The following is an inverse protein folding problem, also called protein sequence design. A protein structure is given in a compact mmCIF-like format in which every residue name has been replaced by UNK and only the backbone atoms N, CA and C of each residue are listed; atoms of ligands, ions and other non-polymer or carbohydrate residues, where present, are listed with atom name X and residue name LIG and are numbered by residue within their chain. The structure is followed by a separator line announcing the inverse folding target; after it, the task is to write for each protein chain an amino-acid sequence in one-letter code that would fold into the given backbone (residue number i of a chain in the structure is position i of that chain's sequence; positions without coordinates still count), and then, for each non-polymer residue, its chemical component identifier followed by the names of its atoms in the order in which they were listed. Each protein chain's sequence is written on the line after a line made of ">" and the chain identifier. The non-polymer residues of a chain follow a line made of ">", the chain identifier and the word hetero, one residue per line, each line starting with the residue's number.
data_IF_262496449337
#
_entry.id   IF_262496449337
#
_cell.length_a   1.000
_cell.length_b   1.000
_cell.length_c   1.000
_cell.angle_alpha   90.00
_cell.angle_beta   90.00
_cell.angle_gamma   90.00
#
_symmetry.space_group_name_H-M   'P 1'
#
loop_
_entity.id
_entity.type
_entity.pdbx_description
1 polymer ?
#
# COMPACT_ATOMS: atom_id res chain seq x y z
N UNK A 1 0.30 -8.23 -18.98
CA UNK A 1 1.70 -8.10 -17.86
C UNK A 1 1.70 -7.03 -17.79
N UNK A 2 2.52 -7.64 -16.24
CA UNK A 2 2.69 -6.54 -15.18
C UNK A 2 3.69 -5.52 -15.67
N UNK A 3 3.77 -4.39 -14.57
CA UNK A 3 5.54 -3.43 -14.35
C UNK A 3 6.04 -3.89 -13.04
N UNK A 4 7.78 -3.97 -13.30
CA UNK A 4 8.23 -4.43 -11.97
C UNK A 4 9.32 -2.97 -11.85
N UNK A 5 9.48 -2.65 -10.79
CA UNK A 5 10.57 -1.95 -10.13
C UNK A 5 11.31 -2.47 -9.35
N UNK A 6 12.83 -2.64 -9.62
CA UNK A 6 14.19 -3.15 -8.81
C UNK A 6 14.63 -2.38 -8.31
N UNK A 7 14.81 -2.34 -6.89
CA UNK A 7 15.60 -1.71 -6.31
C UNK A 7 17.14 -2.66 -6.32
N UNK A 8 18.29 -1.88 -6.69
CA UNK A 8 19.48 -2.25 -6.90
C UNK A 8 20.36 -2.05 -5.29
N UNK A 9 19.64 -1.25 -4.60
CA UNK A 9 20.48 -0.67 -3.57
C UNK A 9 20.84 0.87 -3.67
N UNK A 10 20.86 1.40 -4.90
CA UNK A 10 21.45 2.58 -5.23
C UNK A 10 20.20 3.77 -4.58
N UNK A 11 20.17 5.04 -4.24
CA UNK A 11 19.05 5.97 -4.57
C UNK A 11 18.46 5.44 -5.54
N UNK A 12 17.20 6.20 -5.64
CA UNK A 12 16.23 6.50 -6.75
C UNK A 12 15.16 7.59 -6.81
N UNK A 13 14.55 7.64 -7.26
CA UNK A 13 13.81 8.50 -7.71
C UNK A 13 12.10 8.06 -9.02
N UNK A 14 11.91 7.19 -8.71
CA UNK A 14 10.33 7.04 -9.24
C UNK A 14 9.35 7.54 -9.37
N UNK A 15 8.70 8.28 -10.38
CA UNK A 15 7.52 8.95 -10.53
C UNK A 15 6.84 8.28 -11.56
N UNK A 16 5.19 8.07 -11.34
CA UNK A 16 4.46 7.38 -12.06
C UNK A 16 3.33 8.52 -11.82
N UNK A 17 3.14 9.38 -13.16
CA UNK A 17 1.83 9.91 -13.03
C UNK A 17 0.87 9.63 -13.84
N UNK A 18 -0.52 10.05 -13.55
CA UNK A 18 -1.60 9.52 -14.60
C UNK A 18 -1.53 8.67 -15.06
N UNK A 19 -0.68 7.54 -15.08
CA UNK A 19 -0.67 6.18 -16.10
C UNK A 19 -1.94 5.09 -15.77
N UNK A 20 -2.76 4.70 -16.32
CA UNK A 20 -2.96 3.29 -16.55
C UNK A 20 -2.41 1.61 -16.71
N UNK A 21 -2.84 0.62 -15.80
CA UNK A 21 -2.57 -0.28 -15.80
C UNK A 21 -3.61 -1.13 -15.63
N UNK A 22 -4.09 -2.07 -16.19
CA UNK A 22 -5.27 -2.81 -17.10
C UNK A 22 -5.22 -4.11 -16.86
N UNK A 23 -4.07 -4.28 -16.68
CA UNK A 23 -4.29 -6.01 -16.38
C UNK A 23 -2.38 -6.20 -16.08
N UNK A 24 -2.08 -7.26 -15.00
CA UNK A 24 -1.15 -7.70 -14.33
C UNK A 24 -0.46 -6.61 -12.90
N UNK A 25 0.11 -6.62 -12.23
CA UNK A 25 0.31 -5.84 -11.23
C UNK A 25 1.52 -4.85 -11.48
N UNK A 26 1.56 -3.52 -10.45
CA UNK A 26 2.64 -2.65 -10.15
C UNK A 26 3.31 -3.58 -9.30
N UNK A 27 4.80 -4.13 -9.29
CA UNK A 27 5.54 -4.44 -8.40
C UNK A 27 6.51 -3.97 -8.31
N UNK A 28 7.01 -3.67 -6.46
CA UNK A 28 8.05 -2.73 -6.30
C UNK A 28 9.04 -4.09 -5.64
N UNK A 29 10.81 -4.19 -5.63
CA UNK A 29 11.04 -5.51 -5.32
C UNK A 29 12.32 -5.41 -5.15
N UNK A 30 13.11 -5.68 -3.97
CA UNK A 30 15.06 -4.91 -3.96
C UNK A 30 14.76 -4.16 -3.01
N UNK A 31 16.43 -3.81 -2.58
CA UNK A 31 16.97 -2.61 -1.92
C UNK A 31 16.72 -1.28 -2.48
N UNK A 32 15.99 -0.29 -2.25
CA UNK A 32 15.68 1.27 -2.36
C UNK A 32 16.76 1.97 -1.46
N UNK A 33 17.93 2.51 -1.79
CA UNK A 33 19.18 3.34 -1.15
C UNK A 33 18.21 4.12 -0.04
N UNK A 34 19.02 4.71 0.76
CA UNK A 34 18.94 5.75 1.22
C UNK A 34 18.14 7.44 1.03
N UNK A 35 17.25 7.93 1.66
CA UNK A 35 16.56 8.91 0.83
C UNK A 35 15.86 9.16 -1.23
N UNK A 36 15.23 7.21 -0.82
CA UNK A 36 14.84 7.43 -1.95
C UNK A 36 13.16 7.61 -2.18
N UNK A 37 12.58 8.12 -3.19
CA UNK A 37 11.63 9.01 -3.75
C UNK A 37 11.04 7.90 -4.46
N UNK A 38 9.48 7.23 -4.13
CA UNK A 38 8.63 6.77 -4.72
C UNK A 38 7.10 7.66 -4.85
N UNK A 39 6.66 7.93 -6.18
CA UNK A 39 5.58 8.62 -5.62
C UNK A 39 4.82 7.78 -7.16
N UNK A 40 3.14 7.48 -6.68
CA UNK A 40 2.45 7.16 -7.76
C UNK A 40 0.81 8.15 -7.46
N UNK A 41 1.04 8.79 -8.45
CA UNK A 41 0.20 9.61 -8.42
C UNK A 41 -1.13 9.71 -9.72
N UNK A 42 -2.12 10.47 -9.41
CA UNK A 42 -3.44 10.64 -10.60
C UNK A 42 -3.76 8.93 -11.11
N UNK A 43 -2.91 7.89 -11.05
CA UNK A 43 -3.28 6.58 -11.57
C UNK A 43 -4.41 5.80 -11.40
N UNK A 44 -4.56 5.10 -12.56
CA UNK A 44 -5.51 4.30 -12.55
C UNK A 44 -4.93 2.19 -12.66
N UNK A 45 -4.78 1.74 -11.56
CA UNK A 45 -3.88 0.17 -11.41
C UNK A 45 -5.16 -0.68 -11.23
N UNK A 46 -5.75 -1.28 -12.21
CA UNK A 46 -7.37 -2.32 -11.87
C UNK A 46 -6.79 -3.39 -12.82
N UNK A 47 -7.00 -4.62 -12.16
CA UNK A 47 -6.17 -5.68 -12.10
C UNK A 47 -6.80 -7.11 -11.84
N UNK A 48 -7.07 -8.12 -12.48
CA UNK A 48 -7.65 -9.21 -11.82
C UNK A 48 -6.67 -10.45 -11.08
N UNK A 49 -5.57 -9.08 -10.89
CA UNK A 49 -4.64 -10.01 -10.12
C UNK A 49 -4.73 -9.72 -8.75
N UNK A 50 -3.92 -10.46 -7.64
CA UNK A 50 -4.59 -10.87 -6.45
C UNK A 50 -3.67 -9.30 -5.77
N UNK A 51 -3.47 -8.72 -6.11
CA UNK A 51 -3.08 -7.50 -5.90
C UNK A 51 -2.63 -6.38 -6.88
N UNK A 52 -2.88 -5.25 -6.95
CA UNK A 52 -2.56 -4.39 -7.96
C UNK A 52 -0.95 -3.17 -7.65
N UNK A 53 -0.93 -3.14 -6.64
CA UNK A 53 0.28 -2.87 -5.84
C UNK A 53 0.55 -3.71 -4.97
N UNK A 54 2.29 -4.16 -5.34
CA UNK A 54 2.78 -5.17 -4.48
C UNK A 54 4.44 -5.03 -4.18
N UNK A 55 3.99 -4.68 -3.08
CA UNK A 55 5.50 -4.67 -2.50
C UNK A 55 6.25 -5.70 -2.22
N UNK A 56 7.16 -6.74 -2.61
CA UNK A 56 7.14 -7.99 -2.52
C UNK A 56 9.07 -7.99 -2.34
N UNK A 57 9.70 -8.35 -1.18
CA UNK A 57 10.84 -8.33 -0.77
C UNK A 57 11.59 -6.56 -1.14
N UNK A 58 10.97 -6.35 -0.40
CA UNK A 58 10.68 -4.49 -0.66
C UNK A 58 11.54 -3.96 0.79
N UNK A 59 12.56 -3.68 0.26
CA UNK A 59 13.26 -2.84 1.39
C UNK A 59 13.75 -1.29 1.19
N UNK A 60 13.28 -0.73 2.33
CA UNK A 60 12.84 0.78 2.37
C UNK A 60 14.43 1.80 3.16
N UNK A 61 15.09 2.09 2.22
CA UNK A 61 16.63 2.68 2.94
C UNK A 61 15.65 3.97 3.61
N UNK A 62 16.76 3.95 4.80
CA UNK A 62 16.70 5.35 6.07
C UNK A 62 15.93 6.70 5.18
N UNK A 63 15.05 7.57 6.15
CA UNK A 63 14.46 9.05 5.08
C UNK A 63 13.85 8.73 3.61
N UNK A 64 13.70 7.67 3.71
CA UNK A 64 12.70 7.49 2.17
C UNK A 64 11.35 7.68 2.14
N UNK A 65 10.72 8.47 0.96
CA UNK A 65 9.39 8.78 0.86
C UNK A 65 8.52 8.06 -0.03
N UNK A 66 7.77 7.34 0.16
CA UNK A 66 6.74 6.54 -0.60
C UNK A 66 4.92 7.32 -0.51
N UNK A 67 5.21 7.81 -1.95
CA UNK A 67 3.54 8.13 -1.82
C UNK A 67 2.77 7.46 -2.51
N UNK A 68 1.59 7.00 -2.56
CA UNK A 68 0.02 6.66 -3.38
C UNK A 68 -0.44 8.20 -3.22
N UNK A 69 -0.78 8.40 -3.91
CA UNK A 69 -1.92 9.53 -4.34
C UNK A 69 -2.59 9.79 -5.22
N UNK A 70 -4.20 9.85 -4.67
CA UNK A 70 -5.11 10.46 -5.93
C UNK A 70 -4.78 9.13 -7.05
N UNK A 71 -5.25 7.80 -6.43
CA UNK A 71 -5.08 7.21 -7.62
C UNK A 71 -6.37 5.89 -7.18
N UNK A 72 -6.70 5.10 -8.37
CA UNK A 72 -8.04 4.49 -8.45
C UNK A 72 -6.97 2.85 -8.71
N UNK A 73 -7.31 2.02 -7.28
CA UNK A 73 -6.33 1.04 -7.63
C UNK A 73 -7.12 -0.32 -7.20
N UNK A 74 -7.35 -1.20 -8.06
CA UNK A 74 -8.37 -2.56 -7.38
C UNK A 74 -7.60 -3.57 -7.67
N UNK A 75 -7.32 -4.22 -6.59
CA UNK A 75 -6.74 -5.49 -7.06
C UNK A 75 -7.97 -6.43 -6.50
N UNK A 76 -7.86 -7.86 -6.80
CA UNK A 76 -8.65 -9.34 -6.68
C UNK A 76 -8.81 -9.43 -5.05
N UNK A 77 -7.48 -9.19 -4.65
CA UNK A 77 -7.32 -9.67 -3.13
C UNK A 77 -7.03 -8.28 -2.24
N UNK A 78 -6.27 -7.68 -2.80
CA UNK A 78 -5.32 -6.74 -1.94
C UNK A 78 -5.43 -5.41 -3.35
N UNK A 79 -5.72 -4.27 -3.00
CA UNK A 79 -5.59 -3.27 -3.45
C UNK A 79 -3.88 -2.99 -3.07
N UNK A 80 -3.18 -2.69 -1.59
CA UNK A 80 -2.16 -2.46 -1.96
C UNK A 80 -1.67 -3.25 -0.86
N UNK A 81 -0.53 -4.68 -1.31
CA UNK A 81 -0.13 -5.64 -0.76
C UNK A 81 1.68 -5.19 -0.26
N UNK A 82 1.88 -5.41 1.15
CA UNK A 82 3.46 -5.23 2.21
C UNK A 82 3.40 -6.91 2.22
N UNK A 83 4.25 -7.66 1.37
CA UNK A 83 4.00 -9.19 2.01
C UNK A 83 5.06 -9.66 2.95
N UNK A 84 6.26 -8.24 2.97
CA UNK A 84 7.23 -8.60 3.67
C UNK A 84 7.07 -7.61 4.93
N UNK A 85 7.93 -7.52 5.69
CA UNK A 85 8.10 -6.57 7.05
C UNK A 85 8.52 -5.42 6.40
N UNK A 86 7.66 -4.38 6.20
CA UNK A 86 8.50 -2.64 5.54
C UNK A 86 8.93 -1.85 7.18
N UNK A 87 9.94 -1.59 6.98
CA UNK A 87 10.59 -0.88 7.70
C UNK A 87 10.49 1.06 7.19
N UNK A 88 10.23 1.87 8.17
CA UNK A 88 9.95 3.56 8.05
C UNK A 88 11.06 4.16 9.10
N UNK A 89 12.24 3.96 8.78
CA UNK A 89 13.43 4.38 9.51
C UNK A 89 13.62 5.90 9.06
N UNK A 90 12.79 6.96 9.89
CA UNK A 90 12.79 8.44 8.93
C UNK A 90 11.97 7.91 7.52
N UNK A 91 11.56 9.95 7.06
CA UNK A 91 11.12 9.83 6.25
C UNK A 91 9.41 9.08 6.23
N UNK A 92 8.72 8.30 5.16
CA UNK A 92 7.75 8.20 5.54
C UNK A 92 6.77 6.90 4.02
N UNK A 93 5.65 6.58 4.73
CA UNK A 93 4.74 6.05 3.43
C UNK A 93 3.37 7.04 3.87
N UNK A 94 3.00 7.39 2.82
CA UNK A 94 1.71 7.97 2.70
C UNK A 94 0.93 7.19 1.21
N UNK A 95 -0.41 7.08 1.81
CA UNK A 95 -1.27 6.14 1.16
C UNK A 95 -2.05 7.48 1.40
N UNK A 96 -2.84 8.40 0.31
CA UNK A 96 -3.91 9.21 0.82
C UNK A 96 -4.63 9.61 -0.59
N UNK A 97 -5.63 10.43 -0.44
CA UNK A 97 -7.05 10.37 -1.73
C UNK A 97 -6.89 9.45 -3.08
N UNK A 98 -6.87 8.52 -2.05
CA UNK A 98 -7.03 7.43 -3.35
C UNK A 98 -8.58 6.85 -2.96
N UNK A 99 -8.75 5.79 -4.09
CA UNK A 99 -9.98 4.91 -4.34
C UNK A 99 -9.60 3.64 -4.23
N UNK A 100 -9.68 2.77 -3.36
CA UNK A 100 -9.12 1.46 -3.23
C UNK A 100 -9.99 0.33 -3.07
N UNK A 101 -9.91 -0.97 -3.51
CA UNK A 101 -11.12 -1.62 -3.90
C UNK A 101 -10.74 -3.09 -4.16
N UNK A 102 -11.09 -4.01 -3.45
CA UNK A 102 -10.80 -5.44 -3.88
C UNK A 102 -12.37 -6.26 -4.34
N UNK A 103 -11.98 -7.29 -5.35
CA UNK A 103 -13.16 -7.53 -6.16
C UNK A 103 -13.60 -9.21 -5.43
N UNK A 104 -12.87 -9.74 -4.67
CA UNK A 104 -12.81 -10.70 -3.77
C UNK A 104 -13.56 -10.59 -2.36
N UNK A 105 -14.29 -11.25 -1.47
CA UNK A 105 -14.99 -11.25 -0.42
C UNK A 105 -14.90 -12.32 0.40
N UNK A 106 -14.73 -13.42 -0.09
CA UNK A 106 -14.88 -14.90 0.62
C UNK A 106 -14.06 -15.54 1.76
N UNK A 107 -12.74 -14.70 1.77
CA UNK A 107 -11.58 -15.46 2.50
C UNK A 107 -11.35 -15.02 3.52
N UNK A 108 -11.79 -13.15 3.75
CA UNK A 108 -11.59 -12.72 4.97
C UNK A 108 -10.63 -12.01 5.26
N UNK A 109 -9.60 -11.65 4.58
CA UNK A 109 -8.24 -11.11 4.32
C UNK A 109 -8.32 -10.20 3.11
N UNK A 110 -9.27 -10.38 2.73
CA UNK A 110 -9.59 -8.90 1.61
C UNK A 110 -9.17 -7.66 1.83
N UNK A 111 -8.30 -6.50 1.60
CA UNK A 111 -8.33 -5.26 2.36
C UNK A 111 -7.92 -4.40 1.12
N UNK A 112 -7.84 -3.10 1.27
CA UNK A 112 -7.64 -1.98 0.38
C UNK A 112 -6.26 -1.71 1.07
N UNK A 113 -5.52 -1.58 2.00
CA UNK A 113 -3.73 -2.03 2.60
C UNK A 113 -3.35 -2.79 3.61
N UNK A 114 -2.99 -3.84 3.10
CA UNK A 114 -2.56 -5.30 3.50
C UNK A 114 -0.46 -4.90 3.99
N UNK A 115 -0.57 -5.01 5.30
CA UNK A 115 0.88 -4.77 5.58
C UNK A 115 1.27 -6.07 6.59
N UNK A 116 2.20 -7.30 6.07
CA UNK A 116 2.23 -8.11 6.96
C UNK A 116 3.18 -7.93 7.95
N UNK A 117 4.06 -7.02 8.18
CA UNK A 117 5.06 -6.35 9.46
C UNK A 117 5.51 -5.33 9.29
N UNK A 118 4.61 -3.99 10.05
CA UNK A 118 5.48 -2.84 9.89
C UNK A 118 6.40 -2.44 11.38
N UNK A 119 7.35 -2.37 10.76
CA UNK A 119 7.96 -1.32 11.93
C UNK A 119 8.61 0.27 11.57
N UNK A 120 7.89 1.44 12.34
CA UNK A 120 8.02 2.41 12.12
C UNK A 120 9.15 3.28 13.17
N UNK A 121 9.87 3.95 13.50
CA UNK A 121 11.17 4.38 13.94
C UNK A 121 12.03 5.67 13.16
N UNK A 122 12.53 6.22 14.63
CA UNK A 122 13.29 7.61 14.16
C UNK A 122 12.55 8.46 13.54
N UNK A 123 11.52 8.93 13.62
CA UNK A 123 10.87 9.97 13.58
C UNK A 123 10.01 9.36 11.93
N UNK A 124 9.70 8.29 12.00
CA UNK A 124 9.09 7.69 10.54
C UNK A 124 7.75 7.94 10.42
N UNK A 125 6.99 7.75 9.29
CA UNK A 125 5.23 7.82 9.27
C UNK A 125 4.69 6.71 8.22
N UNK A 126 3.72 6.09 9.06
CA UNK A 126 3.26 4.88 8.02
C UNK A 126 1.57 5.60 8.44
N UNK A 127 1.38 6.89 7.34
CA UNK A 127 -0.30 7.39 7.18
C UNK A 127 -1.26 7.12 6.26
N UNK A 128 -1.84 6.55 6.50
CA UNK A 128 -3.12 6.47 5.58
C UNK A 128 -4.77 7.33 5.78
N UNK A 129 -4.88 8.58 5.42
CA UNK A 129 -5.31 9.35 5.03
C UNK A 129 -5.98 9.85 4.02
N UNK A 130 -7.51 9.94 4.01
CA UNK A 130 -8.62 10.71 2.95
C UNK A 130 -8.70 9.50 2.12
N UNK A 131 -8.83 8.46 2.25
CA UNK A 131 -8.93 7.14 1.42
C UNK A 131 -10.50 6.77 0.98
N UNK A 132 -11.04 6.14 -0.27
CA UNK A 132 -12.41 5.46 -0.24
C UNK A 132 -11.47 4.30 0.23
N UNK A 133 -12.45 4.06 0.64
CA UNK A 133 -12.05 2.37 0.98
C UNK A 133 -13.48 1.09 0.56
N UNK A 134 -13.24 0.38 -0.43
CA UNK A 134 -14.54 -1.05 -0.62
C UNK A 134 -13.84 -2.16 -0.74
N UNK A 135 -13.32 -2.96 0.34
CA UNK A 135 -13.00 -4.07 0.55
C UNK A 135 -13.16 -4.92 1.99
N UNK A 136 -12.88 -5.97 2.28
CA UNK A 136 -13.92 -6.80 3.42
C UNK A 136 -13.01 -5.87 4.62
N UNK A 137 -11.68 -5.79 4.67
CA UNK A 137 -11.27 -4.99 5.54
C UNK A 137 -10.55 -3.69 4.95
N UNK A 138 -10.76 -2.52 5.50
CA UNK A 138 -9.80 -1.23 5.28
C UNK A 138 -8.56 -1.55 5.03
N UNK A 139 -7.78 -1.28 6.27
CA UNK A 139 -6.23 -1.44 6.65
C UNK A 139 -6.23 -2.89 7.54
N UNK A 140 -5.35 -3.97 7.25
CA UNK A 140 -4.91 -4.85 7.86
C UNK A 140 -3.34 -4.78 8.20
N UNK A 141 -2.98 -4.68 9.09
CA UNK A 141 -1.82 -5.26 10.36
C UNK A 141 -1.57 -6.87 10.34
N UNK A 142 -1.48 -7.87 10.10
CA UNK A 142 -1.06 -9.22 10.28
C UNK A 142 -0.02 -9.42 11.42
N UNK A 143 0.85 -9.14 11.58
CA UNK A 143 2.08 -9.88 11.93
C UNK A 143 2.47 -8.63 13.28
N UNK A 144 3.65 -9.08 13.58
CA UNK A 144 4.24 -7.93 14.48
C UNK A 144 4.04 -6.11 13.69
N UNK A 145 3.34 -5.51 14.79
CA UNK A 145 3.78 -3.82 14.68
C UNK A 145 4.13 -2.95 15.23
N UNK A 146 5.33 -2.26 15.29
CA UNK A 146 6.06 -1.75 15.84
C UNK A 146 5.93 0.14 15.57
N UNK A 147 5.82 0.55 16.66
CA UNK A 147 6.03 2.09 16.61
C UNK A 147 6.71 2.92 17.66
N UNK A 148 8.30 3.32 17.21
CA UNK A 148 8.80 4.33 18.12
C UNK A 148 7.93 5.44 19.21
N UNK A 149 8.67 5.79 20.31
CA UNK A 149 8.57 7.01 20.71
C UNK A 149 8.41 8.50 19.94
N UNK A 150 9.10 8.17 18.58
CA UNK A 150 9.26 9.11 17.77
C UNK A 150 8.15 8.37 16.17
N UNK A 151 7.77 7.63 16.32
CA UNK A 151 7.22 7.04 15.24
C UNK A 151 5.68 7.20 15.42
N UNK A 152 5.52 7.26 14.16
CA UNK A 152 3.52 7.74 13.51
C UNK A 152 2.97 6.40 13.25
N UNK A 153 1.81 6.07 13.52
CA UNK A 153 0.85 5.49 12.43
C UNK A 153 -0.26 5.85 12.41
N UNK A 154 -0.53 6.39 11.34
CA UNK A 154 -1.90 6.91 11.35
C UNK A 154 -2.80 6.31 10.79
N UNK A 155 -4.10 6.15 10.45
CA UNK A 155 -5.58 5.63 9.46
C UNK A 155 -6.31 6.81 10.08
N UNK A 156 -6.48 7.96 9.23
CA UNK A 156 -7.15 9.19 9.73
C UNK A 156 -8.26 9.36 8.51
N UNK A 157 -9.50 9.37 8.57
CA UNK A 157 -9.88 10.85 7.06
C UNK A 157 -10.59 9.79 6.24
N UNK A 158 -10.24 8.48 6.22
CA UNK A 158 -10.64 7.50 5.43
C UNK A 158 -12.51 7.05 5.54
N UNK A 159 -13.16 6.48 4.41
CA UNK A 159 -14.35 6.31 4.23
C UNK A 159 -14.35 5.01 3.81
N UNK A 160 -14.28 4.03 4.74
CA UNK A 160 -14.81 2.60 4.64
C UNK A 160 -16.14 2.14 4.25
N UNK A 161 -16.32 1.77 3.07
CA UNK A 161 -17.64 1.27 2.20
C UNK A 161 -17.62 -0.22 2.44
N UNK A 162 -18.31 -0.50 3.59
CA UNK A 162 -19.19 -1.90 3.42
C UNK A 162 -19.48 -2.55 2.10
N UNK A 163 -19.73 -3.77 2.53
CA UNK A 163 -20.35 -4.46 1.01
C UNK A 163 -21.56 -4.83 1.35
N UNK A 164 -22.56 -4.06 0.57
CA UNK A 164 -24.27 -4.11 1.23
C UNK A 164 -24.61 -5.99 1.00
N UNK A 165 -23.33 -7.14 1.44
CA UNK A 165 -24.01 -8.81 1.95
C UNK A 165 -24.96 -8.66 3.17
N UNK A 166 -26.34 -8.40 2.88
CA UNK A 166 -26.87 -9.14 3.66
C UNK A 166 -26.38 -10.18 4.80
N UNK A 167 -26.80 -9.68 5.94
CA UNK A 167 -26.41 -10.81 6.70
C UNK A 167 -27.96 -11.78 6.88
N UNK A 168 -27.78 -13.30 6.06
CA UNK A 168 -28.97 -14.17 6.28
C UNK A 168 -28.64 -14.21 7.49
N UNK A 169 -29.28 -14.12 8.59
CA UNK A 169 -29.75 -14.69 9.23
C UNK A 169 -30.13 -16.03 9.17
N UNK A 170 -29.16 -16.76 10.19
CA UNK A 170 -29.53 -18.56 10.08
C UNK A 170 -31.50 -19.02 10.41
#
# INVERSE_FOLDING_TARGET
>A
MGLSIRGSGARVHVNMTSSMLDSGALEFRGDFGASSQILVVGSALVTTSSYAIFFVAFFFGANSSLLLIKNRIEGNRYAVYFSGAVVVDGGGIIVKGNTLSTTKEDEGVESSVCVNALGVKNGGYFDVEDNTMSSVNGVILLGATTVSSAGLLRVAECIFVGSTKFLNSA
#
